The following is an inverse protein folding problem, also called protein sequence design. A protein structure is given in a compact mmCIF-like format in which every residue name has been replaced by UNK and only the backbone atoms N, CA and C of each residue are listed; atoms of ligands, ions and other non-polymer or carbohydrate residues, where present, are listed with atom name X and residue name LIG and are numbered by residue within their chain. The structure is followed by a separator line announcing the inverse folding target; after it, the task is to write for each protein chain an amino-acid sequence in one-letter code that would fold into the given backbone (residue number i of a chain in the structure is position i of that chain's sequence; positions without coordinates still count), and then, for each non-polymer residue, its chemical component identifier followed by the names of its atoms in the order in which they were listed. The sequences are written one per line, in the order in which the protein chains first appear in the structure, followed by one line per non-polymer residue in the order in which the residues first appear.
data_IF_180768426501
#
_entry.id   IF_180768426501
#
_cell.length_a   1.000
_cell.length_b   1.000
_cell.length_c   1.000
_cell.angle_alpha   90.00
_cell.angle_beta   90.00
_cell.angle_gamma   90.00
#
_symmetry.space_group_name_H-M   'P 1'
#
loop_
_entity.id
_entity.type
_entity.pdbx_description
1 polymer ?
#
# COMPACT_ATOMS: atom_id res chain seq x y z
N UNK A 1 21.70 -5.32 37.33
CA UNK A 1 20.97 -6.01 35.86
C UNK A 1 20.85 -7.21 35.93
N UNK A 2 22.12 -7.58 35.44
CA UNK A 2 22.18 -9.17 35.51
C UNK A 2 21.21 -10.10 36.58
N UNK A 3 21.33 -9.91 38.26
CA UNK A 3 19.80 -10.07 38.82
C UNK A 3 18.89 -10.22 38.13
N UNK A 4 18.30 -9.34 37.81
CA UNK A 4 17.14 -9.00 36.82
C UNK A 4 16.86 -10.07 35.78
N UNK A 5 17.61 -9.88 35.17
CA UNK A 5 17.69 -10.64 33.58
C UNK A 5 17.36 -11.85 33.89
N UNK A 6 17.85 -12.47 35.25
CA UNK A 6 17.94 -14.36 35.37
C UNK A 6 16.27 -14.41 36.22
N UNK A 7 16.05 -13.22 36.89
CA UNK A 7 14.60 -12.83 37.67
C UNK A 7 13.79 -13.65 36.32
N UNK A 8 13.93 -12.43 35.52
CA UNK A 8 12.67 -12.17 34.21
C UNK A 8 13.12 -13.75 33.55
N UNK A 9 13.96 -14.22 33.10
CA UNK A 9 13.86 -15.38 32.63
C UNK A 9 13.66 -16.44 33.00
N UNK A 10 13.84 -16.58 34.35
CA UNK A 10 13.05 -17.49 35.12
C UNK A 10 11.81 -17.82 34.87
N UNK A 11 11.10 -16.37 34.77
CA UNK A 11 9.75 -16.20 35.21
C UNK A 11 8.80 -16.41 33.83
N UNK A 12 9.91 -16.76 32.52
CA UNK A 12 9.66 -16.47 30.72
C UNK A 12 9.06 -15.18 30.62
N UNK A 13 9.55 -14.01 31.11
CA UNK A 13 9.12 -12.81 30.99
C UNK A 13 10.65 -11.88 30.05
N UNK A 14 10.27 -11.69 28.64
CA UNK A 14 10.99 -10.94 27.84
C UNK A 14 11.50 -9.68 28.57
N UNK A 15 12.97 -9.66 28.25
CA UNK A 15 14.00 -8.58 28.82
C UNK A 15 14.68 -7.51 27.59
N UNK A 16 14.28 -6.61 27.38
CA UNK A 16 14.86 -5.58 26.86
C UNK A 16 15.40 -4.50 27.49
N UNK A 17 17.10 -4.76 26.72
CA UNK A 17 17.83 -3.70 27.52
C UNK A 17 18.35 -2.59 26.21
N UNK A 18 18.52 -1.14 26.73
CA UNK A 18 19.26 -0.02 26.10
C UNK A 18 20.23 0.30 26.68
N UNK A 19 21.36 -0.18 26.36
CA UNK A 19 23.18 0.28 26.54
C UNK A 19 23.36 1.74 26.25
N UNK A 20 23.25 2.03 27.47
CA UNK A 20 23.96 3.66 27.69
C UNK A 20 25.52 3.10 27.05
N UNK A 21 26.05 3.98 26.58
CA UNK A 21 27.26 4.82 25.98
C UNK A 21 28.29 4.62 26.92
N UNK A 22 29.39 4.06 27.05
CA UNK A 22 30.48 3.62 28.23
C UNK A 22 30.60 2.49 28.97
N UNK A 23 29.20 2.14 28.84
CA UNK A 23 28.71 0.62 30.01
C UNK A 23 29.34 -0.35 29.03
N UNK A 24 29.98 -1.43 29.82
CA UNK A 24 30.46 -3.06 29.14
C UNK A 24 28.68 -3.31 28.69
N UNK A 25 28.77 -3.96 27.27
CA UNK A 25 27.75 -4.84 26.82
C UNK A 25 27.32 -5.94 27.32
N UNK A 26 28.51 -6.85 28.25
CA UNK A 26 28.61 -7.98 28.61
C UNK A 26 27.76 -8.11 29.51
N UNK A 27 27.46 -6.99 30.28
CA UNK A 27 26.57 -7.10 31.62
C UNK A 27 25.06 -7.09 31.05
N UNK A 28 24.81 -7.12 29.73
CA UNK A 28 23.43 -7.70 29.37
C UNK A 28 23.28 -9.26 28.59
N UNK A 29 24.43 -9.78 28.72
CA UNK A 29 23.72 -11.06 28.42
C UNK A 29 22.77 -11.58 29.60
N UNK A 30 22.11 -12.49 28.11
CA UNK A 30 20.93 -13.74 28.52
C UNK A 30 19.57 -12.53 28.40
N UNK A 31 19.46 -11.31 27.74
CA UNK A 31 18.25 -10.70 27.66
C UNK A 31 18.31 -11.18 26.31
N UNK A 32 16.66 -11.14 26.22
CA UNK A 32 15.65 -10.89 24.65
C UNK A 32 16.02 -10.08 23.75
N UNK A 33 16.35 -8.87 23.87
CA UNK A 33 16.38 -7.85 23.11
C UNK A 33 17.52 -7.13 23.24
N UNK A 34 18.65 -6.44 22.60
CA UNK A 34 19.10 -5.01 22.58
C UNK A 34 18.92 -4.48 21.86
N UNK A 35 18.76 -3.13 22.12
CA UNK A 35 18.59 -1.85 21.44
C UNK A 35 19.52 -0.99 21.68
N UNK A 36 20.62 -0.98 20.69
CA UNK A 36 21.58 0.08 20.82
C UNK A 36 21.15 1.07 19.72
N UNK A 37 21.51 2.50 19.62
CA UNK A 37 21.62 3.42 18.28
C UNK A 37 23.04 3.48 17.96
N UNK A 38 22.91 4.08 16.73
CA UNK A 38 24.82 3.92 15.50
C UNK A 38 25.81 4.03 15.85
N UNK A 39 25.72 5.27 16.81
CA UNK A 39 27.18 5.54 17.66
C UNK A 39 27.53 4.54 18.74
N UNK A 40 26.11 3.76 19.73
CA UNK A 40 26.58 2.83 20.68
C UNK A 40 27.17 1.61 20.00
N UNK A 41 26.38 0.83 18.73
CA UNK A 41 26.67 -0.39 18.13
C UNK A 41 28.60 0.54 17.50
N UNK A 42 28.58 1.25 16.76
CA UNK A 42 29.39 1.52 16.41
C UNK A 42 30.83 1.29 17.20
N UNK A 43 30.86 1.71 18.52
CA UNK A 43 31.77 1.76 19.57
C UNK A 43 31.68 0.35 20.10
N UNK A 44 30.58 -0.58 20.02
CA UNK A 44 30.89 -1.96 20.54
C UNK A 44 31.75 -2.41 19.70
N UNK A 45 31.34 -2.47 18.10
CA UNK A 45 32.07 -3.08 17.45
C UNK A 45 33.57 -2.61 16.95
N UNK A 46 33.95 -1.97 17.07
CA UNK A 46 35.04 -1.01 16.97
C UNK A 46 35.02 -0.20 15.62
N UNK A 47 34.56 0.25 14.70
CA UNK A 47 34.21 0.72 13.63
C UNK A 47 32.63 1.54 13.23
N UNK A 48 32.80 2.49 12.54
CA UNK A 48 31.47 3.14 12.39
C UNK A 48 30.32 2.22 11.09
N UNK A 49 29.24 2.71 12.18
CA UNK A 49 28.33 2.50 10.89
C UNK A 49 27.86 3.28 9.92
N UNK A 50 28.17 2.87 8.59
CA UNK A 50 27.72 3.78 7.65
C UNK A 50 27.20 3.66 6.55
N UNK A 51 26.45 2.11 6.63
CA UNK A 51 25.31 1.21 6.15
C UNK A 51 24.47 0.83 6.96
N UNK A 52 23.66 0.26 5.57
CA UNK A 52 22.60 -1.09 6.06
C UNK A 52 23.43 -2.44 6.42
N UNK A 53 24.32 -2.71 5.55
CA UNK A 53 25.18 -3.66 5.24
C UNK A 53 25.88 -3.80 6.73
N UNK A 54 26.62 -2.73 7.37
CA UNK A 54 27.53 -2.53 8.31
C UNK A 54 26.80 -2.55 9.79
N UNK A 55 25.62 -1.83 9.44
CA UNK A 55 24.60 -2.27 10.46
C UNK A 55 23.94 -3.50 10.80
N UNK A 56 23.99 -4.52 9.72
CA UNK A 56 23.28 -5.57 9.69
C UNK A 56 24.82 -6.84 10.34
N UNK A 57 25.75 -6.68 10.24
CA UNK A 57 27.12 -7.44 10.20
C UNK A 57 27.69 -6.67 11.72
N UNK A 58 27.27 -5.95 12.19
CA UNK A 58 27.47 -5.15 13.55
C UNK A 58 26.19 -6.01 14.56
N UNK A 59 24.72 -6.12 13.95
CA UNK A 59 23.78 -6.76 14.82
C UNK A 59 23.93 -8.17 14.96
N UNK A 60 24.58 -8.90 13.86
CA UNK A 60 24.91 -10.23 13.74
C UNK A 60 26.25 -10.34 15.13
N UNK A 61 27.41 -9.81 15.15
CA UNK A 61 28.50 -9.84 15.98
C UNK A 61 27.86 -9.46 17.97
N UNK A 62 26.63 -8.50 17.59
CA UNK A 62 26.33 -8.44 19.12
C UNK A 62 25.04 -9.40 19.31
N UNK A 63 24.34 -9.97 18.85
CA UNK A 63 23.81 -11.41 18.93
C UNK A 63 24.74 -12.27 19.56
N UNK A 64 25.66 -12.86 18.35
CA UNK A 64 26.50 -13.81 18.55
C UNK A 64 27.69 -13.69 19.92
N UNK A 65 27.84 -12.21 20.36
CA UNK A 65 29.24 -12.01 21.04
C UNK A 65 28.51 -12.21 22.44
N UNK A 66 26.89 -11.39 22.28
CA UNK A 66 26.09 -11.17 23.77
C UNK A 66 25.04 -12.37 24.48
N UNK A 67 25.42 -13.44 23.20
CA UNK A 67 24.66 -14.58 23.56
C UNK A 67 23.00 -14.18 23.75
N UNK A 68 22.47 -12.76 22.55
CA UNK A 68 21.36 -12.47 22.75
C UNK A 68 20.43 -12.91 21.26
N UNK A 69 19.47 -12.99 21.34
CA UNK A 69 18.64 -13.93 20.67
C UNK A 69 18.09 -12.65 19.52
N UNK A 70 17.80 -11.43 19.80
CA UNK A 70 17.52 -10.41 18.88
C UNK A 70 18.63 -8.72 18.98
N UNK A 71 18.70 -8.27 18.21
CA UNK A 71 19.40 -6.85 18.33
C UNK A 71 18.76 -6.15 17.09
N UNK A 72 18.20 -4.64 17.58
CA UNK A 72 17.40 -3.98 16.88
C UNK A 72 18.28 -2.86 17.17
N UNK A 73 18.58 -2.35 15.99
CA UNK A 73 19.64 -0.97 15.94
C UNK A 73 19.10 0.14 15.34
N UNK A 74 18.71 1.18 16.17
CA UNK A 74 18.34 2.08 15.52
C UNK A 74 19.33 3.32 14.78
N UNK A 75 19.24 3.49 13.53
CA UNK A 75 20.08 4.07 12.37
C UNK A 75 19.78 5.41 12.08
N UNK A 76 18.76 5.87 12.92
CA UNK A 76 18.54 7.58 12.67
C UNK A 76 17.66 7.78 11.67
N UNK A 77 17.69 8.66 10.90
CA UNK A 77 16.81 8.73 9.77
C UNK A 77 16.99 7.84 8.66
N UNK A 78 18.39 6.13 8.33
CA UNK A 78 17.82 5.26 7.96
C UNK A 78 16.76 4.33 8.83
N UNK A 79 16.21 4.27 9.79
CA UNK A 79 15.32 3.92 10.54
C UNK A 79 15.97 2.83 11.76
N UNK A 80 15.12 1.26 11.21
CA UNK A 80 15.97 0.08 12.46
C UNK A 80 16.32 -1.04 11.77
N UNK A 81 17.38 -1.23 11.85
CA UNK A 81 18.01 -3.09 11.73
C UNK A 81 17.59 -4.19 12.65
N UNK A 82 16.92 -4.88 12.28
CA UNK A 82 16.52 -6.35 13.42
C UNK A 82 17.59 -6.86 12.58
N UNK A 83 18.20 -7.88 13.29
CA UNK A 83 19.07 -9.16 13.40
C UNK A 83 18.66 -10.05 14.46
N UNK A 84 18.74 -11.38 14.10
CA UNK A 84 18.62 -12.37 14.81
C UNK A 84 20.23 -13.14 14.32
N UNK A 85 20.36 -14.51 14.86
CA UNK A 85 21.44 -15.01 14.52
C UNK A 85 21.19 -16.21 13.38
N UNK A 86 20.12 -16.99 13.26
CA UNK A 86 19.42 -17.52 11.91
C UNK A 86 18.98 -17.16 10.82
N UNK A 87 18.62 -15.95 10.71
CA UNK A 87 18.03 -14.96 9.45
C UNK A 87 19.08 -14.26 8.95
N UNK A 88 18.45 -13.36 7.56
CA UNK A 88 18.72 -12.10 7.50
C UNK A 88 18.29 -11.41 7.84
N UNK A 89 19.40 -10.48 8.00
CA UNK A 89 19.15 -8.72 9.07
C UNK A 89 18.19 -8.21 7.94
N UNK A 90 16.86 -7.35 8.51
CA UNK A 90 15.86 -6.98 8.26
C UNK A 90 16.20 -5.48 8.59
N UNK A 91 16.17 -4.20 7.28
CA UNK A 91 16.09 -2.75 7.07
C UNK A 91 14.65 -2.52 7.16
N UNK A 92 14.33 -1.55 8.67
CA UNK A 92 12.98 -1.24 8.41
C UNK A 92 13.29 0.16 8.22
N UNK A 93 13.02 0.81 7.24
CA UNK A 93 13.33 2.37 7.31
C UNK A 93 12.10 3.01 7.78
N UNK A 94 12.60 4.74 8.33
CA UNK A 94 11.74 5.20 8.54
C UNK A 94 11.57 6.39 7.66
N UNK A 95 10.22 7.10 7.66
CA UNK A 95 9.72 8.39 6.79
C UNK A 95 10.61 9.02 6.60
N UNK A 96 10.47 9.83 5.57
CA UNK A 96 11.43 11.01 6.20
C UNK A 96 10.89 12.22 6.67
N UNK A 97 10.22 12.89 7.91
CA UNK A 97 10.20 13.66 8.07
C UNK A 97 10.93 14.74 8.81
N UNK A 98 9.95 15.93 8.97
CA UNK A 98 10.73 17.63 9.65
C UNK A 98 11.14 17.11 10.96
N UNK A 99 12.63 16.77 11.38
CA UNK A 99 12.70 16.42 12.53
C UNK A 99 13.06 17.60 13.13
N UNK A 100 12.32 17.99 14.34
CA UNK A 100 11.87 19.21 15.28
C UNK A 100 13.19 18.95 16.56
N UNK A 101 13.41 17.40 17.09
CA UNK A 101 14.28 16.99 18.54
C UNK A 101 13.95 16.01 18.69
N UNK A 102 15.15 15.11 18.78
CA UNK A 102 15.48 13.66 18.95
C UNK A 102 15.29 13.57 20.11
N UNK A 103 15.38 14.46 21.28
CA UNK A 103 14.87 14.09 22.83
C UNK A 103 13.96 13.03 22.77
N UNK A 104 13.80 12.04 23.00
CA UNK A 104 13.18 10.76 23.94
C UNK A 104 12.73 10.09 22.79
N UNK A 105 13.35 10.04 21.34
CA UNK A 105 12.81 8.63 20.40
C UNK A 105 13.62 8.06 20.84
N UNK A 106 14.53 7.41 21.67
CA UNK A 106 15.07 6.21 21.95
C UNK A 106 14.14 5.52 23.18
N UNK A 107 13.74 6.25 23.75
CA UNK A 107 12.49 5.74 24.67
C UNK A 107 11.13 5.77 24.30
N UNK A 108 10.99 6.25 23.41
CA UNK A 108 9.70 5.43 22.75
C UNK A 108 9.97 4.43 21.89
N UNK A 109 10.90 4.35 21.31
CA UNK A 109 10.87 3.20 20.60
C UNK A 109 10.85 2.06 21.84
N UNK A 110 11.83 1.93 23.02
CA UNK A 110 11.55 1.05 24.08
C UNK A 110 10.54 0.84 24.68
N UNK A 111 9.77 2.15 24.78
CA UNK A 111 8.54 2.01 24.93
C UNK A 111 7.45 0.77 24.00
N UNK A 112 7.82 1.53 22.42
CA UNK A 112 6.65 0.26 21.71
C UNK A 112 7.30 -0.73 21.82
N UNK A 113 8.91 -0.85 21.33
CA UNK A 113 9.05 -2.34 21.91
C UNK A 113 8.46 -3.02 23.32
N UNK A 114 8.47 -2.54 24.10
CA UNK A 114 7.85 -3.23 25.50
C UNK A 114 6.11 -3.48 25.18
N UNK A 115 5.53 -2.53 24.46
CA UNK A 115 4.08 -3.05 24.66
C UNK A 115 3.99 -3.65 23.62
N UNK A 116 4.68 -4.14 22.43
CA UNK A 116 4.68 -4.94 21.42
C UNK A 116 4.86 -6.02 21.71
N UNK A 117 5.85 -6.39 22.28
CA UNK A 117 6.21 -7.89 23.10
C UNK A 117 5.21 -8.87 24.16
N UNK A 118 4.98 -7.38 25.01
CA UNK A 118 3.87 -7.45 25.82
C UNK A 118 2.72 -7.80 25.42
N UNK A 119 2.05 -8.07 24.38
CA UNK A 119 1.53 -7.91 23.55
C UNK A 119 1.30 -9.32 22.55
N UNK A 120 2.85 -9.81 22.88
CA UNK A 120 2.81 -11.12 22.08
C UNK A 120 2.87 -11.17 20.15
N UNK A 121 2.78 -9.80 19.99
CA UNK A 121 3.30 -9.20 18.43
C UNK A 121 4.68 -9.80 18.07
N UNK A 122 4.71 -10.15 16.69
CA UNK A 122 6.02 -10.49 16.25
C UNK A 122 6.74 -9.36 16.14
N UNK A 123 8.12 -9.41 15.72
CA UNK A 123 9.21 -8.13 16.10
C UNK A 123 8.79 -7.12 14.71
N UNK A 124 8.70 -8.16 13.64
CA UNK A 124 8.57 -6.96 12.60
C UNK A 124 7.25 -5.92 13.14
N UNK A 125 5.96 -6.43 12.79
CA UNK A 125 5.20 -5.31 13.57
C UNK A 125 5.73 -4.60 14.21
N UNK A 126 6.00 -5.11 15.58
CA UNK A 126 6.66 -4.15 16.74
C UNK A 126 7.68 -3.19 16.36
N UNK A 127 8.40 -3.03 15.34
CA UNK A 127 9.36 -2.09 15.08
C UNK A 127 8.72 -1.46 13.94
N UNK A 128 8.06 -1.77 13.36
CA UNK A 128 7.37 -0.82 12.10
C UNK A 128 6.32 0.01 13.41
N UNK A 129 5.73 -0.29 14.21
CA UNK A 129 4.55 0.60 15.48
C UNK A 129 5.77 1.44 15.70
N UNK A 130 6.75 0.62 16.38
CA UNK A 130 7.82 1.76 16.85
C UNK A 130 8.35 2.78 15.94
N UNK A 131 8.49 2.71 14.84
CA UNK A 131 8.86 3.76 13.71
C UNK A 131 7.95 4.69 13.56
N UNK A 132 6.81 4.43 13.33
CA UNK A 132 5.92 5.76 13.31
C UNK A 132 5.49 6.20 14.34
N UNK A 133 5.54 5.63 15.93
CA UNK A 133 5.47 6.09 16.82
C UNK A 133 6.74 7.57 17.56
N UNK A 134 7.93 6.64 16.96
CA UNK A 134 9.37 7.91 17.06
C UNK A 134 9.43 8.75 16.02
N UNK A 135 8.86 8.60 14.87
CA UNK A 135 8.24 9.50 13.73
C UNK A 135 7.19 10.88 14.09
N UNK A 136 6.25 10.29 14.75
CA UNK A 136 5.57 11.19 15.77
C UNK A 136 5.71 12.51 16.42
N UNK A 137 7.11 11.83 17.38
CA UNK A 137 7.49 12.17 18.69
C UNK A 137 8.51 13.34 18.27
N UNK A 138 9.46 12.74 17.65
CA UNK A 138 10.87 13.59 17.07
C UNK A 138 10.17 15.12 15.98
N UNK A 139 8.97 15.31 15.60
CA UNK A 139 8.26 16.34 14.84
C UNK A 139 8.01 16.86 16.05
N UNK A 140 7.91 17.23 17.03
CA UNK A 140 7.54 17.36 18.56
C UNK A 140 8.91 17.93 19.44
N UNK A 141 8.46 19.22 19.99
CA UNK A 141 9.89 19.72 21.10
C UNK A 141 9.45 19.21 21.82
N UNK A 142 10.98 18.57 22.48
CA UNK A 142 10.87 17.90 23.69
C UNK A 142 10.14 16.41 23.96
N UNK A 143 10.40 15.37 25.11
CA UNK A 143 9.97 14.33 25.10
C UNK A 143 8.68 14.69 25.15
N UNK A 144 7.88 14.33 24.09
CA UNK A 144 6.52 14.29 23.94
C UNK A 144 5.40 13.09 24.16
N UNK A 145 4.17 13.41 24.18
CA UNK A 145 3.43 12.02 23.90
C UNK A 145 3.13 11.98 23.37
N UNK A 146 2.42 10.88 22.52
CA UNK A 146 2.42 10.54 20.87
C UNK A 146 0.88 9.14 21.84
N UNK A 147 0.09 9.46 21.62
CA UNK A 147 -1.22 8.64 21.59
C UNK A 147 -1.73 8.02 20.63
N UNK A 148 -2.36 6.93 21.31
CA UNK A 148 -2.74 5.68 20.46
C UNK A 148 -3.71 6.58 19.24
N UNK A 149 -4.01 7.42 18.91
CA UNK A 149 -5.48 8.17 17.80
C UNK A 149 -4.44 8.55 16.85
N UNK A 150 -3.30 9.55 17.48
CA UNK A 150 -2.08 9.50 16.09
C UNK A 150 -1.52 8.88 15.84
N UNK A 151 -0.91 7.29 16.49
CA UNK A 151 -0.58 6.35 15.55
C UNK A 151 -1.27 5.80 14.76
N UNK A 152 -2.97 5.67 15.11
CA UNK A 152 -3.44 4.93 14.06
C UNK A 152 -4.05 6.26 12.62
N UNK A 153 -3.64 7.30 13.07
CA UNK A 153 -4.16 8.31 11.89
C UNK A 153 -3.00 8.54 10.76
N UNK A 154 -1.96 7.83 11.96
CA UNK A 154 -0.37 7.89 10.87
C UNK A 154 -0.19 6.27 10.16
N UNK A 155 -0.61 5.59 10.66
CA UNK A 155 -0.61 3.91 10.33
C UNK A 155 -1.56 4.24 8.80
N UNK A 156 -2.76 5.00 8.53
CA UNK A 156 -4.00 5.05 8.18
C UNK A 156 -3.32 6.23 6.95
N UNK A 157 -2.43 6.91 7.31
CA UNK A 157 -1.49 7.81 5.85
C UNK A 157 -0.79 6.91 5.40
N UNK A 158 0.17 5.82 6.00
CA UNK A 158 1.10 5.03 5.37
C UNK A 158 0.58 3.53 5.07
N UNK A 159 -1.08 3.33 5.13
CA UNK A 159 -1.72 2.85 3.62
C UNK A 159 -1.51 3.67 2.59
N UNK A 160 -2.20 5.02 2.86
CA UNK A 160 -2.44 6.06 1.82
C UNK A 160 -1.06 6.17 0.82
N UNK A 161 0.11 5.52 1.38
CA UNK A 161 1.59 5.84 0.55
C UNK A 161 1.83 5.35 -0.14
N UNK A 162 0.80 4.37 -0.77
CA UNK A 162 0.55 4.62 -2.48
C UNK A 162 -0.87 5.19 -1.89
N UNK A 163 -1.89 6.06 -2.66
CA UNK A 163 -3.07 6.15 -2.76
C UNK A 163 -3.79 4.79 -3.11
N UNK A 164 -4.41 3.12 -2.69
CA UNK A 164 -4.75 2.86 -3.32
C UNK A 164 -5.86 3.15 -4.18
N UNK A 165 -5.90 3.26 -5.81
CA UNK A 165 -6.78 3.82 -6.52
C UNK A 165 -7.81 2.86 -6.55
N UNK A 166 -7.94 2.03 -6.24
CA UNK A 166 -9.15 0.94 -5.68
C UNK A 166 -9.55 1.30 -4.19
N UNK A 167 -11.01 1.66 -4.44
CA UNK A 167 -11.39 2.47 -3.44
C UNK A 167 -13.11 2.19 -3.00
N UNK A 168 -13.83 2.05 -2.16
CA UNK A 168 -15.03 2.79 -1.70
C UNK A 168 -15.86 3.40 -1.86
N UNK A 169 -16.64 2.93 -2.43
CA UNK A 169 -18.18 4.06 -3.11
C UNK A 169 -17.98 5.08 -1.97
N UNK A 170 -18.26 4.95 -0.56
CA UNK A 170 -17.90 5.94 0.07
C UNK A 170 -16.69 6.58 0.66
N UNK A 171 -15.37 5.93 0.00
CA UNK A 171 -14.18 6.86 0.32
C UNK A 171 -13.72 7.43 -0.83
N UNK A 172 -14.37 7.09 -2.14
CA UNK A 172 -14.35 8.12 -2.95
C UNK A 172 -15.23 9.14 -3.37
N UNK A 173 -16.29 9.26 -2.70
CA UNK A 173 -17.18 10.09 -2.30
C UNK A 173 -16.51 11.07 -1.17
N UNK A 174 -15.90 10.99 -0.27
CA UNK A 174 -14.90 12.13 1.04
C UNK A 174 -13.74 12.84 -0.05
N UNK A 175 -12.91 11.91 -0.93
CA UNK A 175 -11.89 12.06 -1.64
C UNK A 175 -12.41 13.09 -2.36
N UNK A 176 -13.23 12.67 -3.34
CA UNK A 176 -13.86 13.86 -4.56
C UNK A 176 -14.24 14.98 -3.71
N UNK A 177 -15.11 14.93 -2.68
CA UNK A 177 -15.59 16.02 -1.96
C UNK A 177 -14.51 17.38 -1.65
N UNK A 178 -13.37 16.46 -1.31
CA UNK A 178 -11.81 17.65 -0.97
C UNK A 178 -11.26 17.85 -2.12
N UNK A 179 -11.15 16.86 -3.45
CA UNK A 179 -10.66 17.68 -4.71
C UNK A 179 -11.58 18.61 -5.22
N UNK A 180 -12.95 18.49 -4.92
CA UNK A 180 -13.32 19.98 -5.57
C UNK A 180 -13.50 20.89 -4.12
N UNK A 181 -13.47 21.28 -3.06
CA UNK A 181 -12.94 22.12 -2.48
C UNK A 181 -11.40 22.57 -3.19
N UNK A 182 -10.62 22.20 -3.48
CA UNK A 182 -9.80 22.42 -4.21
C UNK A 182 -9.79 22.63 -5.72
N UNK A 183 -11.33 22.96 -6.50
CA UNK A 183 -11.65 23.31 -7.09
C UNK A 183 -11.19 22.53 -8.46
N UNK A 184 -10.63 21.17 -8.37
CA UNK A 184 -10.48 20.06 -9.24
C UNK A 184 -11.94 19.92 -9.77
N UNK A 185 -11.85 19.63 -11.51
CA UNK A 185 -12.65 19.02 -12.39
C UNK A 185 -12.74 17.59 -11.94
N UNK A 186 -13.60 16.72 -11.87
CA UNK A 186 -14.32 15.28 -11.82
C UNK A 186 -14.42 14.50 -13.12
N UNK A 187 -13.92 13.82 -13.64
CA UNK A 187 -14.40 12.86 -14.76
C UNK A 187 -14.63 11.68 -14.24
N UNK A 188 -15.66 10.83 -14.88
CA UNK A 188 -16.00 9.89 -14.60
C UNK A 188 -16.61 9.11 -15.37
N UNK A 189 -16.32 7.71 -16.01
CA UNK A 189 -16.09 6.44 -16.88
C UNK A 189 -16.45 5.39 -16.51
N UNK A 190 -17.55 4.31 -16.67
CA UNK A 190 -17.23 3.13 -16.34
C UNK A 190 -17.39 1.76 -17.71
N UNK A 191 -17.05 0.49 -17.10
CA UNK A 191 -17.21 -0.41 -18.28
C UNK A 191 -16.82 -1.50 -17.19
N UNK A 192 -16.72 -2.41 -18.37
CA UNK A 192 -16.16 -4.15 -17.41
C UNK A 192 -14.36 -4.50 -17.57
N UNK A 193 -14.48 -3.69 -18.40
CA UNK A 193 -12.81 -3.84 -18.86
C UNK A 193 -12.22 -5.43 -18.71
N UNK A 194 -12.92 -6.20 -19.34
CA UNK A 194 -12.62 -7.41 -19.12
C UNK A 194 -11.02 -8.04 -19.69
N UNK A 195 -11.21 -7.57 -20.89
CA UNK A 195 -9.88 -7.92 -21.09
C UNK A 195 -8.97 -6.26 -21.87
N UNK A 196 -8.50 -5.86 -20.79
CA UNK A 196 -7.50 -4.35 -21.29
C UNK A 196 -6.93 -4.66 -22.98
N UNK A 197 -6.82 -3.79 -23.37
CA UNK A 197 -6.08 -3.39 -24.85
C UNK A 197 -6.06 -1.93 -24.95
N UNK A 198 -4.99 -1.54 -25.87
CA UNK A 198 -4.63 -0.27 -26.24
C UNK A 198 -6.06 0.90 -26.50
N UNK A 199 -7.03 0.25 -27.12
CA UNK A 199 -8.65 1.18 -27.54
C UNK A 199 -8.67 1.35 -25.91
N UNK A 200 -8.87 0.42 -24.85
CA UNK A 200 -9.36 0.92 -23.47
C UNK A 200 -8.18 1.66 -22.83
N UNK A 201 -6.86 1.77 -23.12
CA UNK A 201 -5.88 2.60 -22.74
C UNK A 201 -6.14 3.90 -23.27
N UNK A 202 -6.13 4.25 -24.29
CA UNK A 202 -6.21 5.31 -25.26
C UNK A 202 -7.46 5.83 -24.67
N UNK A 203 -9.00 5.73 -24.51
CA UNK A 203 -9.90 5.99 -24.04
C UNK A 203 -10.14 6.59 -22.86
N UNK A 204 -9.30 6.06 -21.58
CA UNK A 204 -9.53 6.14 -20.03
C UNK A 204 -8.04 7.47 -20.07
N UNK A 205 -7.29 7.89 -21.19
CA UNK A 205 -6.49 8.69 -21.61
C UNK A 205 -7.26 9.99 -21.94
N UNK A 206 -8.20 10.13 -22.87
CA UNK A 206 -8.84 10.75 -23.07
C UNK A 206 -9.96 11.20 -22.55
N UNK A 207 -10.48 10.47 -21.89
CA UNK A 207 -11.31 10.87 -20.53
C UNK A 207 -10.71 11.52 -19.37
N UNK A 208 -9.27 11.34 -19.15
CA UNK A 208 -8.42 11.91 -18.30
C UNK A 208 -8.60 13.39 -18.66
N UNK A 209 -8.17 13.94 -19.91
CA UNK A 209 -7.99 14.68 -20.26
C UNK A 209 -8.97 15.71 -20.18
N UNK A 210 -10.08 15.48 -19.91
CA UNK A 210 -11.74 16.15 -19.67
C UNK A 210 -12.00 16.90 -18.40
N UNK A 211 -10.63 16.44 -17.31
CA UNK A 211 -10.40 17.57 -16.30
C UNK A 211 -9.23 16.85 -15.37
N UNK A 212 -9.67 16.90 -14.23
CA UNK A 212 -8.19 16.85 -13.30
C UNK A 212 -8.19 15.32 -13.11
N UNK A 213 -9.12 14.86 -12.39
CA UNK A 213 -9.61 13.52 -11.49
C UNK A 213 -10.24 12.54 -12.30
N UNK A 214 -10.03 11.47 -12.85
CA UNK A 214 -10.61 10.08 -13.20
C UNK A 214 -11.24 9.38 -12.39
N UNK A 215 -12.09 9.11 -12.34
CA UNK A 215 -13.10 7.78 -11.46
C UNK A 215 -13.33 6.93 -12.38
N UNK A 216 -13.13 5.66 -12.44
CA UNK A 216 -13.25 4.68 -13.05
C UNK A 216 -14.24 3.61 -12.40
N UNK A 217 -15.66 3.48 -12.95
CA UNK A 217 -16.60 2.31 -12.36
C UNK A 217 -16.30 0.88 -12.75
N UNK A 218 -15.91 0.40 -12.17
CA UNK A 218 -16.50 -1.37 -13.01
C UNK A 218 -17.23 -2.19 -12.44
N UNK A 219 -17.66 -2.35 -13.07
CA UNK A 219 -18.78 -3.85 -12.98
C UNK A 219 -18.53 -5.02 -12.11
N UNK A 220 -18.76 -5.55 -11.02
CA UNK A 220 -18.55 -6.60 -10.54
C UNK A 220 -18.75 -8.08 -11.31
N UNK A 221 -18.16 -8.81 -10.77
CA UNK A 221 -18.45 -9.86 -11.25
C UNK A 221 -19.46 -10.63 -11.74
N UNK A 222 -20.77 -10.31 -10.55
CA UNK A 222 -21.91 -11.19 -10.69
C UNK A 222 -22.69 -9.65 -11.82
N UNK A 223 -22.33 -8.66 -11.55
CA UNK A 223 -22.85 -7.53 -12.96
C UNK A 223 -22.86 -8.03 -14.13
N UNK A 224 -21.10 -8.26 -14.24
CA UNK A 224 -20.95 -8.79 -15.66
C UNK A 224 -21.68 -10.64 -16.27
N UNK A 225 -21.05 -11.08 -15.57
CA UNK A 225 -22.27 -12.32 -15.37
C UNK A 225 -23.58 -12.15 -15.75
N UNK A 226 -24.79 -11.38 -15.75
CA UNK A 226 -25.98 -10.81 -15.95
C UNK A 226 -26.01 -9.93 -16.97
N UNK A 227 -24.60 -9.27 -17.45
CA UNK A 227 -24.57 -8.60 -18.51
C UNK A 227 -24.07 -9.13 -19.68
N UNK A 228 -23.57 -10.34 -19.76
CA UNK A 228 -22.95 -10.75 -20.70
C UNK A 228 -22.99 -11.96 -20.70
N UNK A 229 -23.61 -12.73 -20.21
CA UNK A 229 -23.81 -14.39 -19.66
C UNK A 229 -22.47 -14.88 -18.92
N UNK A 230 -22.65 -16.07 -18.83
CA UNK A 230 -22.04 -17.11 -17.29
C UNK A 230 -20.73 -16.87 -17.64
N UNK A 231 -20.97 -17.07 -18.71
CA UNK A 231 -18.86 -17.37 -19.42
C UNK A 231 -18.08 -16.21 -18.79
N UNK A 232 -18.43 -14.70 -18.89
CA UNK A 232 -17.87 -13.23 -18.50
C UNK A 232 -18.19 -13.12 -17.09
N UNK A 233 -17.46 -12.53 -16.60
CA UNK A 233 -15.91 -11.99 -17.15
C UNK A 233 -14.75 -13.14 -16.92
N UNK A 234 -13.83 -12.88 -17.87
CA UNK A 234 -12.81 -14.03 -17.82
C UNK A 234 -11.57 -13.78 -16.58
N UNK A 235 -11.22 -12.09 -16.75
CA UNK A 235 -10.47 -11.75 -15.82
C UNK A 235 -11.19 -11.22 -14.19
N UNK A 236 -11.22 -11.70 -12.78
CA UNK A 236 -11.90 -11.37 -11.81
C UNK A 236 -11.83 -10.04 -11.48
N UNK A 237 -12.61 -9.09 -10.91
CA UNK A 237 -13.18 -7.96 -10.82
C UNK A 237 -11.77 -7.49 -9.54
N UNK A 238 -11.06 -7.92 -9.11
CA UNK A 238 -10.01 -7.56 -8.17
C UNK A 238 -8.83 -7.29 -9.04
N UNK A 239 -8.56 -7.94 -9.83
CA UNK A 239 -7.72 -8.12 -11.26
C UNK A 239 -7.85 -6.80 -11.62
N UNK A 240 -8.85 -6.63 -12.38
CA UNK A 240 -9.30 -5.68 -13.10
C UNK A 240 -9.25 -4.60 -12.60
N UNK A 241 -9.75 -4.02 -11.57
CA UNK A 241 -9.37 -3.03 -10.83
C UNK A 241 -8.03 -2.56 -10.45
N UNK A 242 -6.96 -3.52 -9.76
CA UNK A 242 -5.76 -3.55 -9.86
C UNK A 242 -5.07 -3.32 -11.43
N UNK A 243 -5.51 -3.70 -12.65
CA UNK A 243 -4.47 -3.47 -13.75
C UNK A 243 -5.41 -1.98 -13.80
N UNK A 244 -6.00 -1.28 -13.75
CA UNK A 244 -6.85 -0.12 -14.45
C UNK A 244 -6.15 0.70 -12.98
N UNK A 245 -6.58 0.68 -11.68
CA UNK A 245 -5.23 0.98 -11.02
C UNK A 245 -3.80 1.57 -11.30
N UNK A 246 -3.18 0.51 -12.22
CA UNK A 246 -2.02 0.36 -12.57
C UNK A 246 -1.81 1.83 -13.29
N UNK A 247 -2.29 2.03 -14.15
CA UNK A 247 -2.85 3.01 -15.10
C UNK A 247 -2.31 4.61 -14.54
N UNK A 248 -1.47 5.13 -15.46
CA UNK A 248 -1.52 6.62 -14.65
C UNK A 248 -2.20 7.75 -14.93
N UNK A 249 -3.63 7.57 -15.93
CA UNK A 249 -4.29 8.12 -15.74
C UNK A 249 -5.35 8.06 -15.31
N UNK A 250 -5.52 6.88 -14.29
CA UNK A 250 -6.64 6.52 -13.61
C UNK A 250 -6.81 7.32 -12.20
N UNK A 251 -7.08 8.03 -11.52
CA UNK A 251 -7.01 8.34 -9.77
C UNK A 251 -7.86 7.98 -8.72
N UNK A 252 -9.22 7.10 -9.34
CA UNK A 252 -9.69 6.60 -8.26
C UNK A 252 -10.25 4.77 -9.29
N UNK A 253 -10.41 3.93 -8.83
CA UNK A 253 -11.46 3.06 -9.22
C UNK A 253 -12.22 2.22 -8.08
N UNK A 254 -13.63 2.02 -8.77
CA UNK A 254 -14.88 1.91 -8.04
C UNK A 254 -15.10 0.58 -8.11
N UNK A 255 -15.54 0.09 -7.68
CA UNK A 255 -16.42 -1.43 -8.27
C UNK A 255 -17.98 -1.38 -7.87
N UNK A 256 -18.85 -2.01 -8.72
CA UNK A 256 -20.41 -1.73 -8.40
C UNK A 256 -20.99 -3.06 -8.81
N UNK A 257 -22.14 -3.52 -8.05
CA UNK A 257 -22.66 -4.54 -8.33
C UNK A 257 -24.13 -4.47 -9.17
N UNK A 258 -24.30 -2.81 -9.33
CA UNK A 258 -25.53 -2.71 -9.83
C UNK A 258 -25.58 -2.67 -11.73
N UNK A 259 -26.75 -3.34 -12.39
CA UNK A 259 -26.41 -2.79 -13.96
C UNK A 259 -25.95 -1.91 -14.67
N UNK A 260 -26.39 -1.13 -13.61
CA UNK A 260 -26.19 0.57 -14.03
C UNK A 260 -25.63 1.83 -13.61
N UNK A 261 -24.40 2.65 -13.65
CA UNK A 261 -23.83 3.52 -12.72
C UNK A 261 -25.06 4.37 -11.50
N UNK A 262 -25.93 4.52 -12.13
CA UNK A 262 -26.81 5.47 -11.40
C UNK A 262 -26.74 5.73 -9.91
N UNK A 263 -26.30 4.79 -9.40
CA UNK A 263 -25.76 4.98 -7.98
C UNK A 263 -24.82 5.84 -7.58
N UNK A 264 -23.89 5.03 -8.76
CA UNK A 264 -22.29 6.10 -7.74
C UNK A 264 -22.74 7.23 -8.70
N UNK A 265 -23.25 7.53 -10.04
CA UNK A 265 -23.47 8.79 -10.34
C UNK A 265 -24.13 9.86 -9.35
N UNK A 266 -25.09 9.37 -8.62
CA UNK A 266 -25.91 9.96 -7.44
C UNK A 266 -24.59 9.91 -6.51
N UNK A 267 -23.99 9.11 -6.32
CA UNK A 267 -23.16 9.75 -5.10
C UNK A 267 -22.00 10.49 -5.41
N UNK A 268 -21.17 10.61 -6.58
CA UNK A 268 -20.00 11.49 -7.23
C UNK A 268 -20.25 12.37 -7.13
N UNK A 269 -21.66 12.87 -8.16
CA UNK A 269 -21.76 13.80 -8.97
C UNK A 269 -20.76 14.10 -9.68
N UNK A 270 -20.04 13.54 -10.84
CA UNK A 270 -18.89 13.78 -11.83
C UNK A 270 -19.66 15.07 -12.66
N UNK A 271 -18.47 15.92 -12.77
CA UNK A 271 -18.33 17.01 -13.67
C UNK A 271 -18.61 16.64 -14.89
N UNK A 272 -18.06 15.90 -15.56
CA UNK A 272 -17.83 15.26 -17.06
C UNK A 272 -18.05 13.70 -16.75
N UNK A 273 -19.04 13.25 -17.52
CA UNK A 273 -19.40 11.68 -18.15
C UNK A 273 -19.05 11.47 -18.91
N UNK A 274 -18.03 10.39 -19.26
CA UNK A 274 -17.53 9.81 -20.31
C UNK A 274 -18.15 8.66 -20.46
N UNK A 275 -18.09 8.37 -22.46
CA UNK A 275 -18.62 7.14 -22.67
C UNK A 275 -17.71 6.74 -23.92
N UNK A 276 -16.94 5.58 -24.07
CA UNK A 276 -16.24 5.08 -25.13
C UNK A 276 -17.16 4.08 -26.11
N UNK A 277 -17.37 4.92 -27.28
CA UNK A 277 -17.90 3.99 -28.48
C UNK A 277 -18.76 4.97 -29.96
N UNK A 278 -19.83 4.45 -30.11
CA UNK A 278 -20.29 4.84 -31.22
C UNK A 278 -21.66 5.04 -30.50
N UNK A 279 -21.68 5.46 -28.99
CA UNK A 279 -23.21 6.02 -28.84
C UNK A 279 -23.41 7.39 -29.06
N UNK A 280 -24.61 8.00 -29.00
CA UNK A 280 -25.17 9.33 -29.31
C UNK A 280 -24.76 9.93 -27.63
N UNK A 281 -24.71 11.18 -27.65
CA UNK A 281 -24.70 11.27 -26.05
C UNK A 281 -25.86 11.55 -25.15
N UNK A 282 -26.88 11.49 -26.12
CA UNK A 282 -28.15 10.99 -25.20
C UNK A 282 -28.35 9.65 -25.19
N UNK A 283 -27.77 8.96 -25.39
CA UNK A 283 -27.84 7.42 -25.57
C UNK A 283 -27.14 7.19 -24.36
N UNK A 284 -26.27 7.50 -24.16
CA UNK A 284 -25.42 7.42 -22.45
C UNK A 284 -26.03 7.02 -21.21
N UNK A 285 -26.30 6.23 -20.74
CA UNK A 285 -26.68 5.51 -19.22
C UNK A 285 -26.15 6.65 -18.12
N UNK A 286 -27.37 7.03 -17.94
CA UNK A 286 -27.06 7.86 -16.20
C UNK A 286 -26.74 9.52 -16.74
N UNK A 287 -26.49 9.59 -18.02
CA UNK A 287 -26.29 10.80 -18.71
C UNK A 287 -27.40 12.20 -18.12
N UNK A 288 -29.12 11.68 -18.51
CA UNK A 288 -29.96 12.19 -17.73
C UNK A 288 -29.36 13.07 -15.93
N UNK A 289 -29.15 12.13 -14.75
CA UNK A 289 -28.21 13.00 -13.81
C UNK A 289 -27.62 13.88 -13.86
N UNK A 290 -26.40 13.32 -14.31
CA UNK A 290 -25.42 14.32 -14.93
C UNK A 290 -25.70 15.51 -15.45
N UNK A 291 -26.43 15.57 -16.32
CA UNK A 291 -27.09 17.00 -16.72
C UNK A 291 -28.23 17.58 -16.13
N UNK A 292 -28.62 16.56 -15.26
CA UNK A 292 -29.82 17.41 -14.02
C UNK A 292 -28.84 18.60 -13.19
N UNK A 293 -27.52 18.30 -12.86
CA UNK A 293 -26.80 19.20 -11.57
C UNK A 293 -26.11 19.72 -12.89
N UNK A 294 -25.70 19.86 -13.75
CA UNK A 294 -25.40 20.73 -14.78
C UNK A 294 -24.21 20.03 -15.30
N UNK A 295 -23.60 18.84 -14.81
CA UNK A 295 -22.38 18.22 -15.64
C UNK A 295 -22.93 18.20 -16.90
N UNK A 296 -21.32 17.61 -17.97
CA UNK A 296 -21.33 17.11 -19.29
C UNK A 296 -21.44 15.87 -19.61
N UNK A 297 -22.03 15.38 -20.42
CA UNK A 297 -21.86 14.24 -21.13
C UNK A 297 -21.07 14.07 -22.31
N UNK A 298 -19.81 13.19 -22.93
CA UNK A 298 -18.97 13.24 -23.56
C UNK A 298 -18.82 11.94 -24.28
N UNK A 299 -19.01 11.71 -25.30
CA UNK A 299 -18.71 10.58 -25.86
C UNK A 299 -17.41 10.63 -27.26
N UNK A 300 -16.49 9.82 -26.72
CA UNK A 300 -15.20 9.82 -26.85
C UNK A 300 -14.94 8.61 -28.43
N UNK A 301 -14.14 9.04 -29.34
CA UNK A 301 -14.12 7.86 -30.62
C UNK A 301 -13.82 6.24 -30.16
N UNK A 302 -13.59 5.48 -31.29
CA UNK A 302 -13.63 4.25 -31.05
C UNK A 302 -12.37 4.43 -31.71
N UNK A 303 -11.13 3.21 -31.22
CA UNK A 303 -9.98 2.92 -31.75
C UNK A 303 -10.16 1.89 -32.70
N UNK A 304 -10.21 1.83 -33.96
CA UNK A 304 -10.66 0.77 -35.35
C UNK A 304 -10.03 -0.48 -34.79
N UNK A 305 -10.41 -1.78 -35.30
CA UNK A 305 -9.76 -2.76 -35.23
C UNK A 305 -9.75 -3.42 -34.17
N UNK A 306 -9.74 -2.95 -32.57
CA UNK A 306 -9.40 -3.70 -31.66
C UNK A 306 -10.43 -3.93 -30.45
N UNK A 307 -10.91 -5.36 -30.28
CA UNK A 307 -11.94 -5.46 -29.35
C UNK A 307 -11.63 -6.63 -28.26
N UNK A 308 -12.43 -6.99 -27.76
CA UNK A 308 -11.87 -7.66 -26.20
C UNK A 308 -12.33 -9.13 -26.54
N UNK A 309 -13.60 -8.99 -27.59
CA UNK A 309 -14.13 -10.52 -28.57
C UNK A 309 -13.70 -11.25 -29.79
N UNK A 310 -12.82 -9.78 -30.48
CA UNK A 310 -12.19 -10.08 -31.42
C UNK A 310 -10.39 -10.70 -30.89
N UNK A 311 -10.30 -9.92 -29.76
CA UNK A 311 -8.82 -11.04 -29.86
C UNK A 311 -9.08 -12.31 -28.79
N UNK A 312 -9.79 -12.59 -28.13
CA UNK A 312 -10.51 -13.82 -27.57
C UNK A 312 -10.87 -15.01 -28.91
N UNK A 313 -11.69 -14.52 -30.15
CA UNK A 313 -11.83 -14.95 -31.48
C UNK A 313 -10.58 -15.52 -32.25
N UNK A 314 -9.77 -14.66 -32.30
CA UNK A 314 -7.75 -14.97 -32.33
C UNK A 314 -7.65 -16.09 -31.70
N UNK A 315 -7.60 -15.87 -30.47
CA UNK A 315 -7.03 -17.17 -29.84
C UNK A 315 -7.66 -18.05 -29.79
N UNK A 316 -9.44 -18.14 -30.02
CA UNK A 316 -9.79 -19.42 -30.09
C UNK A 316 -9.69 -19.92 -31.21
N UNK A 317 -9.70 -19.64 -32.57
CA UNK A 317 -9.27 -19.92 -34.18
C UNK A 317 -7.97 -20.01 -34.32
N UNK A 318 -6.76 -19.46 -33.59
CA UNK A 318 -5.42 -20.38 -33.82
C UNK A 318 -5.41 -21.56 -33.11
N UNK A 319 -6.44 -22.13 -31.59
CA UNK A 319 -6.50 -23.24 -30.92
C UNK A 319 -7.69 -24.42 -31.70
N UNK A 320 -8.22 -24.17 -32.71
CA UNK A 320 -9.03 -25.16 -33.54
C UNK A 320 -8.17 -25.30 -35.21
N UNK A 321 -7.26 -24.55 -35.16
CA UNK A 321 -6.08 -24.75 -36.27
C UNK A 321 -5.17 -25.74 -36.04
N UNK A 322 -4.70 -25.57 -34.55
CA UNK A 322 -3.74 -26.24 -33.99
C UNK A 322 -4.50 -27.96 -33.91
N UNK A 323 -5.29 -28.00 -33.47
CA UNK A 323 -6.20 -30.09 -33.73
C UNK A 323 -6.44 -30.20 -34.77
N UNK A 324 -6.96 -29.52 -36.04
CA UNK A 324 -6.92 -30.01 -37.52
C UNK A 324 -5.26 -30.37 -37.82
N UNK A 325 -3.86 -29.40 -37.57
CA UNK A 325 -2.88 -30.07 -38.41
C UNK A 325 -2.47 -31.39 -37.03
N UNK A 326 -2.75 -31.49 -35.40
CA UNK A 326 -2.05 -32.88 -35.20
C UNK A 326 -2.86 -33.42 -35.96
N UNK A 327 -3.73 -33.83 -36.51
CA UNK A 327 -4.84 -34.88 -37.05
C UNK A 327 -4.04 -35.64 -38.51
N UNK A 328 -3.20 -34.51 -39.02
CA UNK A 328 -2.82 -34.60 -40.29
C UNK A 328 -1.53 -35.31 -40.06
N UNK A 329 -0.84 -35.10 -38.80
CA UNK A 329 0.50 -35.81 -38.60
C UNK A 329 0.78 -37.35 -37.71
N UNK A 330 -0.56 -37.80 -37.71
CA UNK A 330 -0.64 -39.07 -37.26
C UNK A 330 -1.71 -40.00 -38.33
N UNK A 331 -1.75 -39.49 -39.55
CA UNK A 331 -1.98 -41.01 -40.34
C UNK A 331 -0.83 -41.35 -41.86
#
# INVERSE_FOLDING_TARGET
IQAAIEAARQGGVPVIVDPAKGVPYERYQGATIIKPNRIETGHYVGHSIDSPADAAAAGKQLCESLQIPVAIITLDSDGMMLTTPDEDAVLFPTAARTVYDITGAGDMVLSMLGLGIGCQLDYETTIQLANVACGLEVEKPGVAIVTRDEIRAELRSYSQSTPTKVVSLSEAVAEIQSQRQLGQRVVFTNGCFDLLHVGHITYLQEAASLGDLLVVGINSDASVRALKGPERPVIHEQDRAAMLAALACVDYVVVFDESTPHALLRGLRPDVLVKGGTYSPDEVVGGEIVRAYGGHVCVTGVVDGISTTKIIASVASASSDDRAHAHRRAG
#
